data_IF_426672412181
#
_entry.id   IF_426672412181
#
_cell.length_a   1.000
_cell.length_b   1.000
_cell.length_c   1.000
_cell.angle_alpha   90.00
_cell.angle_beta   90.00
_cell.angle_gamma   90.00
#
_symmetry.space_group_name_H-M   'P 1'
#
loop_
_entity.id
_entity.type
_entity.pdbx_description
1 polymer ?
#
# COMPACT_ATOMS: atom_id res chain seq x y z
N UNK A 1 3.35 -0.21 -11.37
CA UNK A 1 2.90 -1.40 -12.03
C UNK A 1 3.69 -1.95 -12.25
N UNK A 2 4.61 -2.71 -13.06
CA UNK A 2 5.79 -3.81 -12.90
C UNK A 2 6.68 -3.81 -11.99
N UNK A 3 7.13 -2.61 -11.36
CA UNK A 3 8.05 -2.44 -10.66
C UNK A 3 7.64 -2.80 -9.52
N UNK A 4 6.79 -2.26 -8.90
CA UNK A 4 5.74 -2.92 -7.57
C UNK A 4 5.37 -4.47 -7.55
N UNK A 5 4.89 -5.31 -8.44
CA UNK A 5 4.50 -6.31 -8.83
C UNK A 5 6.13 -7.24 -8.54
N UNK A 6 6.98 -6.73 -8.98
CA UNK A 6 8.27 -7.38 -9.12
C UNK A 6 8.84 -7.57 -7.45
N UNK A 7 8.67 -5.73 -6.74
CA UNK A 7 9.26 -5.71 -5.19
C UNK A 7 8.37 -7.13 -4.53
N UNK A 8 7.01 -7.29 -5.14
CA UNK A 8 6.32 -8.39 -4.00
C UNK A 8 6.62 -9.28 -4.20
N UNK A 9 6.96 -9.60 -5.38
CA UNK A 9 7.35 -11.00 -5.85
C UNK A 9 8.47 -11.75 -5.52
N UNK A 10 9.18 -10.64 -5.36
CA UNK A 10 10.58 -11.10 -4.62
C UNK A 10 10.81 -11.09 -3.16
N UNK A 11 10.16 -10.05 -2.65
CA UNK A 11 9.83 -9.88 -0.95
C UNK A 11 9.09 -11.47 -0.86
N UNK A 12 7.94 -11.85 -2.00
CA UNK A 12 7.42 -13.31 -1.36
C UNK A 12 8.56 -14.29 -1.59
N UNK A 13 9.71 -14.08 -2.14
CA UNK A 13 10.23 -15.55 -2.73
C UNK A 13 11.03 -15.59 -1.66
N UNK A 14 11.57 -14.32 -1.05
CA UNK A 14 12.77 -13.95 -0.29
C UNK A 14 12.02 -14.28 1.46
N UNK A 15 11.05 -14.24 1.43
CA UNK A 15 9.84 -14.62 3.04
C UNK A 15 10.25 -13.05 3.46
N UNK A 16 10.23 -12.16 3.17
CA UNK A 16 10.80 -10.59 3.82
C UNK A 16 9.25 -10.03 4.81
N UNK A 17 9.81 -9.84 5.12
CA UNK A 17 8.55 -9.37 6.87
C UNK A 17 7.68 -8.37 5.75
N UNK A 18 7.75 -7.66 4.77
CA UNK A 18 7.00 -6.62 4.24
C UNK A 18 7.94 -6.24 2.64
N UNK A 19 7.14 -5.99 1.77
CA UNK A 19 7.56 -4.95 1.07
C UNK A 19 7.41 -3.57 0.89
N UNK A 20 8.11 -2.72 1.01
CA UNK A 20 8.40 -1.12 1.16
C UNK A 20 8.77 -0.29 -0.33
N UNK A 21 7.07 -0.11 -1.15
CA UNK A 21 7.23 0.92 -2.05
C UNK A 21 7.39 2.66 -1.46
N UNK A 22 8.53 2.78 -1.80
CA UNK A 22 8.71 3.95 -1.88
C UNK A 22 8.43 5.33 -3.42
N UNK A 23 7.41 6.01 -2.91
CA UNK A 23 6.82 7.45 -3.76
C UNK A 23 7.01 8.37 -3.48
N UNK A 24 6.23 9.22 -4.60
CA UNK A 24 6.52 11.15 -3.91
C UNK A 24 5.12 11.01 -3.12
N UNK A 25 4.07 10.28 -2.50
CA UNK A 25 3.46 10.07 -1.94
C UNK A 25 3.50 10.06 -0.67
N UNK A 26 3.16 10.00 1.02
CA UNK A 26 3.50 10.08 1.99
C UNK A 26 2.87 8.60 2.61
N UNK A 27 1.65 8.12 2.11
CA UNK A 27 0.69 6.81 2.22
C UNK A 27 -0.09 7.05 1.50
N UNK A 28 -1.20 6.14 2.09
CA UNK A 28 -2.70 6.11 0.89
C UNK A 28 -3.94 6.63 1.75
N UNK A 29 -4.67 7.48 1.55
CA UNK A 29 -5.74 8.53 2.11
C UNK A 29 -7.17 8.16 1.76
N UNK A 30 -8.36 8.27 2.30
CA UNK A 30 -9.48 7.90 1.93
C UNK A 30 -10.10 8.55 0.71
N UNK A 31 -9.45 9.71 0.59
CA UNK A 31 -9.85 9.84 -0.60
C UNK A 31 -8.98 11.05 -1.18
N UNK A 32 -8.71 11.61 -2.59
CA UNK A 32 -7.35 12.62 -2.90
C UNK A 32 -7.49 13.90 -2.03
N UNK A 33 -6.39 14.06 -1.44
CA UNK A 33 -6.00 15.12 -0.39
C UNK A 33 -5.80 16.39 -1.25
N UNK A 34 -5.89 16.36 -2.81
CA UNK A 34 -6.02 17.44 -3.05
C UNK A 34 -6.73 17.97 -3.55
N UNK A 35 -8.07 17.29 -3.28
CA UNK A 35 -9.58 17.98 -3.36
C UNK A 35 -10.08 17.69 -2.36
N UNK A 36 -10.20 16.80 -1.44
CA UNK A 36 -10.45 17.39 0.07
C UNK A 36 -9.42 17.73 1.23
N UNK A 37 -9.47 18.63 1.74
CA UNK A 37 -8.47 18.83 2.53
C UNK A 37 -8.99 18.26 4.01
N UNK A 38 -10.02 17.38 4.17
CA UNK A 38 -10.49 17.13 5.10
C UNK A 38 -10.11 15.25 5.32
N UNK A 39 -9.48 14.94 3.72
CA UNK A 39 -9.05 13.43 3.71
C UNK A 39 -7.76 13.22 5.00
N UNK A 40 -8.03 12.01 5.23
CA UNK A 40 -7.24 11.33 6.52
C UNK A 40 -6.69 9.93 5.54
N UNK A 41 -5.17 10.20 6.23
CA UNK A 41 -4.57 9.23 5.74
C UNK A 41 -4.43 8.79 6.60
N UNK A 42 -4.26 6.56 5.86
CA UNK A 42 -4.56 5.30 7.05
C UNK A 42 -2.96 5.02 7.42
N UNK A 43 -3.23 4.41 8.86
CA UNK A 43 -1.92 3.89 9.32
C UNK A 43 -1.67 2.67 9.02
N UNK A 44 -3.14 2.01 8.54
CA UNK A 44 -3.12 0.71 8.02
C UNK A 44 -4.42 0.46 7.30
N UNK A 45 -4.42 -0.44 6.71
CA UNK A 45 -5.81 -0.87 5.37
C UNK A 45 -5.47 -1.77 5.34
N UNK A 46 -6.85 -2.91 4.62
CA UNK A 46 -6.93 -4.17 4.30
C UNK A 46 -6.44 -3.96 2.69
N UNK A 47 -6.14 -5.50 2.43
CA UNK A 47 -5.87 -5.75 1.16
C UNK A 47 -7.47 -5.46 0.34
N UNK A 48 -7.80 -5.81 0.77
CA UNK A 48 -9.51 -5.59 0.19
C UNK A 48 -10.07 -4.88 -0.19
N UNK A 49 -10.20 -3.43 1.35
CA UNK A 49 -10.30 -1.82 1.39
C UNK A 49 -9.15 -1.09 0.13
N UNK A 50 -7.75 -1.27 0.53
CA UNK A 50 -6.93 -0.92 -1.10
C UNK A 50 -7.51 -1.39 -2.41
N UNK A 51 -7.66 -2.41 -2.76
CA UNK A 51 -8.29 -2.83 -3.94
C UNK A 51 -9.81 -1.61 -4.68
N UNK A 52 -10.35 -1.60 -2.89
CA UNK A 52 -11.62 -0.86 -3.11
C UNK A 52 -11.38 0.91 -3.84
N UNK A 53 -10.16 1.27 -3.23
CA UNK A 53 -9.73 2.48 -3.47
C UNK A 53 -9.00 2.59 -4.83
N UNK A 54 -8.21 1.80 -5.11
CA UNK A 54 -7.82 1.50 -6.97
C UNK A 54 -8.78 1.26 -7.77
N UNK A 55 -9.83 0.70 -7.24
CA UNK A 55 -11.20 0.49 -8.28
C UNK A 55 -11.83 1.61 -8.49
N UNK A 56 -12.22 2.75 -7.19
CA UNK A 56 -12.33 3.73 -7.56
C UNK A 56 -11.71 5.30 -7.90
N UNK A 57 -10.46 4.31 -8.62
CA UNK A 57 -9.67 5.70 -8.65
C UNK A 57 -8.14 6.01 -8.50
N UNK A 58 -7.79 5.62 -7.28
CA UNK A 58 -7.03 5.77 -6.05
C UNK A 58 -5.54 5.02 -7.47
N UNK A 59 -4.74 5.93 -7.26
CA UNK A 59 -3.36 5.42 -8.23
C UNK A 59 -1.83 5.48 -7.43
N UNK A 60 -2.15 4.69 -5.85
CA UNK A 60 -1.12 4.89 -5.17
C UNK A 60 -0.18 3.49 -5.27
N UNK A 61 -0.87 2.75 -5.77
CA UNK A 61 -0.71 1.07 -5.97
C UNK A 61 -1.09 0.49 -6.96
N UNK A 62 -0.41 -0.38 -7.88
CA UNK A 62 -1.17 -1.23 -8.60
C UNK A 62 -1.67 -2.38 -8.31
N UNK A 63 -3.27 -2.73 -8.46
CA UNK A 63 -3.89 -4.15 -8.41
C UNK A 63 -3.08 -4.96 -8.18
N UNK A 64 -1.97 -5.59 -8.98
CA UNK A 64 -1.60 -6.67 -9.40
C UNK A 64 -0.77 -6.99 -7.95
N UNK A 65 0.09 -6.47 -7.66
CA UNK A 65 1.01 -5.63 -6.42
C UNK A 65 0.35 -6.06 -5.56
N UNK A 66 -0.98 -5.78 -5.06
CA UNK A 66 -1.75 -5.61 -3.73
C UNK A 66 -2.35 -7.33 -3.85
N UNK A 67 -3.41 -7.57 -5.15
CA UNK A 67 -3.53 -9.28 -5.29
C UNK A 67 -2.55 -10.24 -5.03
N UNK A 68 -0.86 -9.86 -5.30
CA UNK A 68 0.20 -10.65 -4.87
C UNK A 68 0.17 -10.80 -3.99
N UNK A 69 0.55 -9.59 -3.01
CA UNK A 69 0.81 -9.58 -1.62
C UNK A 69 0.14 -9.89 -1.17
N UNK A 70 -1.45 -9.83 -1.25
CA UNK A 70 -2.35 -10.91 -0.76
C UNK A 70 -2.05 -12.22 -0.29
N UNK A 71 -1.92 -12.54 -1.75
CA UNK A 71 -2.11 -14.20 -1.59
C UNK A 71 -0.76 -15.03 -1.46
N UNK A 72 0.41 -14.30 -1.16
CA UNK A 72 1.39 -14.74 -0.21
C UNK A 72 1.66 -13.99 0.98
N UNK A 73 0.48 -13.29 1.75
CA UNK A 73 0.62 -12.38 3.00
C UNK A 73 1.58 -11.50 3.14
N UNK A 74 2.03 -11.22 2.51
CA UNK A 74 3.52 -10.25 2.16
C UNK A 74 3.01 -8.78 2.78
N UNK A 75 3.03 -7.74 3.52
CA UNK A 75 2.18 -6.68 4.02
C UNK A 75 3.05 -5.53 3.25
N UNK A 76 2.64 -4.75 2.37
CA UNK A 76 3.21 -3.63 1.44
C UNK A 76 3.00 -2.42 2.48
N UNK A 77 4.37 -1.59 2.68
CA UNK A 77 4.21 -0.27 3.35
C UNK A 77 4.97 0.56 2.22
N UNK A 78 3.67 1.66 2.20
CA UNK A 78 3.41 2.93 1.22
C UNK A 78 3.77 4.07 1.97
N UNK A 79 5.27 4.58 0.99
CA UNK A 79 6.04 4.99 1.56
C UNK A 79 6.74 6.56 1.10
N UNK A 80 6.41 7.65 1.42
CA UNK A 80 7.47 8.68 1.24
C UNK A 80 9.03 8.69 0.83
N UNK A 81 9.34 8.53 -0.46
CA UNK A 81 10.87 8.73 -0.78
C UNK A 81 11.44 9.66 -0.39
N UNK A 82 10.80 10.77 0.37
CA UNK A 82 11.36 12.04 0.54
C UNK A 82 11.33 12.24 2.33
N UNK A 83 10.74 11.64 2.60
CA UNK A 83 10.90 11.79 4.26
C UNK A 83 11.11 10.51 5.12
N UNK A 84 12.15 9.96 6.35
CA UNK A 84 11.57 9.03 7.05
C UNK A 84 10.40 8.63 7.66
N UNK A 85 9.29 8.81 7.65
CA UNK A 85 8.12 8.86 7.95
C UNK A 85 7.72 8.03 8.28
N UNK A 86 6.71 7.26 8.91
CA UNK A 86 5.98 6.14 8.77
C UNK A 86 4.86 6.36 8.03
N UNK A 87 4.33 5.53 6.75
CA UNK A 87 3.92 5.45 5.94
C UNK A 87 2.50 4.93 6.23
N UNK A 88 1.88 4.21 5.11
CA UNK A 88 0.29 3.49 5.18
C UNK A 88 0.80 2.02 4.97
N UNK A 89 0.57 1.09 5.97
CA UNK A 89 0.66 -0.42 6.04
C UNK A 89 -0.54 -1.27 5.19
N UNK A 90 -0.35 -1.81 3.89
CA UNK A 90 -1.11 -2.19 3.04
C UNK A 90 -1.12 -3.67 3.64
N UNK A 91 -2.54 -4.71 4.90
CA UNK A 91 -2.45 -5.77 4.70
C UNK A 91 -1.61 -6.25 6.51
N UNK A 92 -1.15 -7.13 6.02
CA UNK A 92 -0.89 -7.97 7.41
C UNK A 92 -1.86 -8.79 8.49
N UNK A 93 -1.48 -9.12 9.73
CA UNK A 93 -2.06 -9.38 11.20
C UNK A 93 -1.84 -8.48 11.99
N UNK A 94 -2.52 -7.24 11.67
CA UNK A 94 -2.68 -6.56 13.24
C UNK A 94 -4.15 -6.29 12.91
N UNK A 95 -5.18 -6.70 13.74
CA UNK A 95 -6.54 -6.77 13.54
C UNK A 95 -7.20 -5.67 13.00
N UNK A 96 -7.80 -5.79 12.43
CA UNK A 96 -8.75 -5.23 11.41
C UNK A 96 -9.95 -4.76 12.60
N UNK A 97 -10.38 -3.65 12.97
CA UNK A 97 -11.72 -3.24 12.69
C UNK A 97 -11.37 -1.70 12.65
#
# INVERSE_FOLDING_TARGET
GGSDTTAVALAAWLKADRCQIFTDVDGVYDRDPRIYSDATRFGRISYEKMMTLIENGAQVLHDRSVELAREHGIPIEVLSAFTGAPGTIVGGSGTSD
#
